data_IF_871615624833
#
_entry.id   IF_871615624833
#
_cell.length_a   1.000
_cell.length_b   1.000
_cell.length_c   1.000
_cell.angle_alpha   90.00
_cell.angle_beta   90.00
_cell.angle_gamma   90.00
#
_symmetry.space_group_name_H-M   'P 1'
#
loop_
_entity.id
_entity.type
_entity.pdbx_description
1 polymer ?
#
# COMPACT_ATOMS: atom_id res chain seq x y z
N UNK A 1 37.73 51.85 -7.06
CA UNK A 1 37.92 50.73 -6.34
C UNK A 1 36.24 50.46 -6.05
N UNK A 2 35.67 50.05 -6.73
CA UNK A 2 33.82 49.45 -6.51
C UNK A 2 34.11 48.23 -5.92
N UNK A 3 33.28 48.74 -4.61
CA UNK A 3 33.24 47.17 -3.83
C UNK A 3 32.10 46.46 -4.02
N UNK A 4 32.23 45.47 -4.66
CA UNK A 4 30.78 45.05 -4.97
C UNK A 4 29.76 44.02 -3.70
N UNK A 5 29.10 44.75 -3.45
CA UNK A 5 28.50 43.94 -2.09
C UNK A 5 27.97 42.95 -2.64
N UNK A 6 28.09 41.72 -2.40
CA UNK A 6 27.93 40.22 -2.83
C UNK A 6 26.91 40.01 -1.97
N UNK A 7 25.39 40.74 -2.88
CA UNK A 7 23.91 40.48 -1.45
C UNK A 7 23.90 38.87 -1.72
N UNK A 8 23.60 38.24 -0.90
CA UNK A 8 23.93 36.90 -0.19
C UNK A 8 21.88 36.38 -0.84
N UNK A 9 21.47 36.35 -1.52
CA UNK A 9 20.52 35.32 -1.63
C UNK A 9 19.57 34.48 -0.89
N UNK A 10 18.54 34.69 0.25
CA UNK A 10 18.63 33.78 1.12
C UNK A 10 18.15 32.76 0.59
N UNK A 11 18.51 31.41 1.34
CA UNK A 11 18.24 30.20 0.58
C UNK A 11 16.78 30.50 1.04
N UNK A 12 15.34 29.75 0.24
CA UNK A 12 14.20 29.64 0.68
C UNK A 12 14.11 28.48 1.57
N UNK A 13 13.27 28.97 3.06
CA UNK A 13 12.86 28.40 4.43
C UNK A 13 12.15 27.07 3.64
N UNK A 14 10.94 27.57 2.81
CA UNK A 14 10.19 26.29 2.17
C UNK A 14 11.11 25.21 1.67
N UNK A 15 12.24 25.40 1.25
CA UNK A 15 13.20 24.29 0.57
C UNK A 15 13.23 23.55 1.54
N UNK A 16 14.33 24.01 2.22
CA UNK A 16 14.94 23.33 3.60
C UNK A 16 13.59 22.62 4.59
N UNK A 17 12.45 23.33 4.87
CA UNK A 17 11.47 22.79 5.66
C UNK A 17 10.73 21.53 4.46
N UNK A 18 10.36 21.67 3.14
CA UNK A 18 10.54 20.49 2.31
C UNK A 18 11.57 19.26 2.54
N UNK A 19 12.53 19.63 2.53
CA UNK A 19 13.61 18.37 2.98
C UNK A 19 13.48 17.58 4.27
N UNK A 20 13.73 18.10 5.21
CA UNK A 20 13.46 17.85 6.48
C UNK A 20 11.72 16.90 6.85
N UNK A 21 11.18 17.47 5.77
CA UNK A 21 9.66 17.18 6.12
C UNK A 21 10.05 15.57 5.08
N UNK A 22 10.31 15.86 4.03
CA UNK A 22 10.56 14.41 2.84
C UNK A 22 11.32 13.20 3.99
N UNK A 23 12.71 14.01 4.57
CA UNK A 23 13.67 13.07 5.25
C UNK A 23 12.62 12.29 6.51
N UNK A 24 11.66 12.87 7.20
CA UNK A 24 10.68 12.69 8.36
C UNK A 24 9.90 11.51 7.84
N UNK A 25 8.98 11.74 6.52
CA UNK A 25 8.52 11.35 6.16
C UNK A 25 8.69 9.45 5.70
N UNK A 26 9.85 9.55 4.91
CA UNK A 26 10.86 8.38 4.76
C UNK A 26 10.53 7.57 5.88
N UNK A 27 11.62 8.11 6.94
CA UNK A 27 11.42 7.29 8.27
C UNK A 27 10.73 6.69 8.70
N UNK A 28 9.20 7.64 9.07
CA UNK A 28 8.16 7.26 9.17
C UNK A 28 7.04 6.43 9.18
N UNK A 29 7.47 6.08 7.50
CA UNK A 29 6.97 5.54 6.42
C UNK A 29 7.73 3.67 6.20
N UNK A 30 9.29 4.17 6.50
CA UNK A 30 10.24 2.92 6.82
C UNK A 30 9.92 2.11 7.80
N UNK A 31 9.71 2.69 9.28
CA UNK A 31 9.30 2.00 10.42
C UNK A 31 7.87 1.66 10.38
N UNK A 32 6.95 2.29 9.55
CA UNK A 32 5.62 1.74 9.88
C UNK A 32 5.87 0.87 8.85
N UNK A 33 6.08 0.64 7.62
CA UNK A 33 6.38 -0.60 7.04
C UNK A 33 6.69 -1.83 7.38
N UNK A 34 8.18 -1.60 8.44
CA UNK A 34 8.49 -2.70 9.69
C UNK A 34 7.93 -3.17 10.31
N UNK A 35 7.41 -2.22 11.25
CA UNK A 35 6.39 -2.94 11.86
C UNK A 35 5.44 -3.83 11.54
N UNK A 36 4.46 -2.55 10.31
CA UNK A 36 3.34 -4.08 10.10
C UNK A 36 3.94 -5.39 9.11
N UNK A 37 5.25 -5.44 8.89
CA UNK A 37 5.73 -6.76 8.33
C UNK A 37 6.14 -7.23 9.28
N UNK A 38 6.24 -7.05 10.84
CA UNK A 38 6.88 -8.10 11.57
C UNK A 38 5.52 -8.12 12.58
N UNK A 39 4.62 -7.13 12.66
CA UNK A 39 3.66 -7.37 13.12
C UNK A 39 2.43 -7.87 13.04
N UNK A 40 1.15 -8.82 13.69
CA UNK A 40 0.03 -9.27 13.53
C UNK A 40 -0.84 -8.16 12.47
N UNK A 41 -1.06 -8.02 11.38
CA UNK A 41 -1.59 -7.39 10.50
C UNK A 41 -3.03 -7.12 10.88
N UNK A 42 -3.28 -6.45 11.74
CA UNK A 42 -4.80 -5.77 12.39
C UNK A 42 -5.27 -4.33 11.26
N UNK A 43 -6.31 -3.78 11.16
CA UNK A 43 -6.66 -2.39 10.41
C UNK A 43 -5.96 -1.36 11.21
N UNK A 44 -6.17 -1.37 12.10
CA UNK A 44 -5.84 -0.74 13.49
C UNK A 44 -4.30 0.15 13.42
N UNK A 45 -3.43 -1.17 12.77
CA UNK A 45 -1.65 -0.91 12.26
C UNK A 45 -1.70 0.00 11.11
N UNK A 46 -2.99 -0.01 10.44
CA UNK A 46 -2.61 0.77 9.28
C UNK A 46 -2.97 2.63 9.48
N UNK A 47 -3.31 2.54 10.42
CA UNK A 47 -3.22 4.12 11.11
C UNK A 47 -1.81 5.09 10.84
N UNK A 48 -1.01 4.31 11.32
CA UNK A 48 0.98 4.79 11.56
C UNK A 48 1.01 5.01 10.11
N UNK A 49 0.80 4.22 8.89
CA UNK A 49 0.95 4.22 7.61
C UNK A 49 0.24 5.25 7.21
N UNK A 50 -0.69 5.24 7.15
CA UNK A 50 -2.13 6.54 6.74
C UNK A 50 -1.50 8.30 7.16
N UNK A 51 -0.67 8.02 8.77
CA UNK A 51 -0.42 9.10 9.34
C UNK A 51 1.25 10.06 8.75
N UNK A 52 2.11 8.40 8.24
CA UNK A 52 3.58 8.83 7.43
C UNK A 52 3.13 9.56 6.38
N UNK A 53 2.07 9.02 5.44
CA UNK A 53 1.69 9.45 4.19
C UNK A 53 1.34 11.18 4.26
N UNK A 54 0.75 11.49 5.36
CA UNK A 54 0.39 12.77 5.47
C UNK A 54 1.67 13.45 5.46
N UNK A 55 3.01 13.39 5.87
CA UNK A 55 4.13 13.79 5.99
C UNK A 55 4.49 14.24 4.65
N UNK A 56 4.41 12.89 3.65
CA UNK A 56 4.94 13.16 2.71
C UNK A 56 4.13 13.71 1.68
N UNK A 57 3.23 13.93 1.61
CA UNK A 57 2.07 14.64 0.92
C UNK A 57 2.44 16.55 1.77
N UNK A 58 2.50 16.83 2.65
CA UNK A 58 2.93 17.81 2.86
C UNK A 58 4.25 18.36 2.79
N UNK A 59 5.47 17.37 2.72
CA UNK A 59 6.72 17.44 1.99
C UNK A 59 6.67 17.83 0.91
N UNK A 60 5.87 17.36 -0.25
CA UNK A 60 5.67 17.38 -1.61
C UNK A 60 4.70 18.91 -1.78
N UNK A 61 3.90 19.09 -1.27
CA UNK A 61 3.06 20.75 -1.42
C UNK A 61 4.30 21.74 -0.89
N UNK A 62 5.33 21.44 0.37
CA UNK A 62 6.35 22.62 0.43
C UNK A 62 7.29 22.59 -0.32
N UNK A 63 7.71 21.59 -1.44
CA UNK A 63 8.76 21.73 -2.50
C UNK A 63 8.37 22.19 -3.54
N UNK A 64 6.75 22.53 -4.11
CA UNK A 64 6.36 23.15 -4.75
C UNK A 64 6.02 24.47 -4.59
N UNK A 65 5.99 24.76 -3.21
CA UNK A 65 5.69 26.11 -2.33
C UNK A 65 7.12 27.02 -2.61
N UNK A 66 8.34 25.92 -2.37
CA UNK A 66 9.63 26.49 -2.55
C UNK A 66 9.97 26.69 -4.23
N UNK A 67 9.65 26.02 -4.48
CA UNK A 67 9.69 26.67 -6.62
C UNK A 67 9.28 27.40 -6.74
N UNK A 68 8.16 27.77 -6.27
CA UNK A 68 7.13 29.08 -6.80
C UNK A 68 8.02 30.12 -6.06
N UNK A 69 8.37 30.20 -4.47
CA UNK A 69 9.06 31.23 -4.25
C UNK A 69 10.73 31.17 -5.00
N UNK A 70 11.37 30.56 -5.38
CA UNK A 70 12.37 30.69 -5.79
C UNK A 70 12.36 31.54 -7.05
N UNK A 71 11.48 31.19 -8.14
CA UNK A 71 10.96 31.41 -9.27
C UNK A 71 10.75 33.29 -8.89
N UNK A 72 9.55 32.96 -8.40
CA UNK A 72 9.59 34.75 -8.09
C UNK A 72 10.06 35.90 -7.57
N UNK A 73 10.84 35.15 -6.65
CA UNK A 73 11.56 36.00 -6.08
C UNK A 73 13.64 35.56 -5.49
N UNK A 74 13.75 34.97 -6.94
CA UNK A 74 15.09 34.54 -6.66
C UNK A 74 16.02 33.74 -5.18
N UNK A 75 15.56 33.39 -4.67
CA UNK A 75 15.76 32.64 -3.98
C UNK A 75 16.82 31.24 -3.89
N UNK A 76 17.78 30.82 -3.30
CA UNK A 76 18.30 29.91 -3.73
C UNK A 76 18.17 28.83 -2.93
N UNK A 77 18.20 27.42 -3.63
CA UNK A 77 18.06 26.00 -2.67
C UNK A 77 17.03 25.25 -3.58
N UNK A 78 17.21 25.21 -4.90
CA UNK A 78 16.50 24.50 -5.83
C UNK A 78 16.88 23.33 -5.79
N UNK A 79 17.78 23.06 -5.74
CA UNK A 79 18.58 20.87 -5.59
C UNK A 79 17.93 20.68 -4.45
N UNK A 80 17.59 21.41 -3.09
CA UNK A 80 16.89 21.10 -2.31
C UNK A 80 15.84 20.86 -2.08
N UNK A 81 14.89 21.55 -2.73
CA UNK A 81 12.96 21.40 -3.23
C UNK A 81 12.94 20.39 -4.33
N UNK A 82 13.92 20.22 -5.23
CA UNK A 82 14.03 19.24 -6.45
C UNK A 82 14.16 17.55 -5.75
N UNK A 83 15.14 17.70 -4.65
CA UNK A 83 15.50 16.22 -3.41
C UNK A 83 14.11 15.89 -3.35
N UNK A 84 13.54 16.64 -2.27
CA UNK A 84 12.83 16.64 -1.53
C UNK A 84 11.39 16.77 -2.79
N UNK A 85 11.03 17.15 -3.43
CA UNK A 85 10.14 16.92 -4.94
C UNK A 85 10.05 15.29 -4.82
N UNK A 86 11.03 14.85 -5.61
CA UNK A 86 11.41 13.43 -6.23
C UNK A 86 11.23 12.48 -4.88
N UNK A 87 11.96 12.87 -3.83
CA UNK A 87 11.47 11.99 -2.72
C UNK A 87 10.18 11.45 -2.33
N UNK A 88 9.83 12.63 -2.27
CA UNK A 88 8.16 12.43 -1.92
C UNK A 88 7.47 12.09 -2.90
N UNK A 89 7.72 12.15 -4.83
CA UNK A 89 6.93 11.50 -5.34
C UNK A 89 7.27 9.84 -5.42
N UNK A 90 8.26 9.70 -5.27
CA UNK A 90 8.98 8.31 -5.46
C UNK A 90 8.30 7.62 -3.84
N UNK A 91 8.11 8.10 -2.85
CA UNK A 91 7.72 7.82 -1.76
C UNK A 91 5.80 7.61 -1.83
N UNK A 92 5.57 8.02 -2.75
CA UNK A 92 3.80 8.26 -2.71
C UNK A 92 3.63 7.24 -4.08
N UNK A 93 4.80 6.55 -4.93
CA UNK A 93 4.47 5.65 -5.76
C UNK A 93 3.64 4.29 -5.28
N UNK A 94 3.43 3.73 -4.57
CA UNK A 94 2.82 2.51 -3.63
C UNK A 94 1.52 3.14 -3.35
N UNK A 95 1.32 4.09 -2.92
CA UNK A 95 -0.40 4.40 -2.61
C UNK A 95 -0.97 5.17 -3.73
N UNK A 96 -0.23 5.46 -4.71
CA UNK A 96 -0.69 6.16 -5.93
C UNK A 96 -1.12 4.80 -6.75
N UNK A 97 -0.28 3.63 -6.51
CA UNK A 97 -0.31 1.93 -7.17
C UNK A 97 -1.70 1.59 -6.89
N UNK A 98 -1.39 1.51 -5.27
CA UNK A 98 -2.87 0.90 -4.73
C UNK A 98 -4.11 1.57 -4.69
N UNK A 99 -3.96 2.82 -4.72
CA UNK A 99 -5.19 3.96 -5.34
C UNK A 99 -5.92 3.13 -6.99
N UNK A 100 -4.79 3.55 -7.57
CA UNK A 100 -5.46 2.80 -9.03
C UNK A 100 -5.72 1.26 -9.28
N UNK A 101 -5.32 0.61 -8.68
CA UNK A 101 -5.88 -1.11 -8.24
C UNK A 101 -7.21 -1.04 -7.56
N UNK A 102 -7.35 -0.28 -6.63
CA UNK A 102 -8.51 0.31 -6.16
C UNK A 102 -9.81 0.36 -6.94
N UNK A 103 -9.26 1.55 -7.77
CA UNK A 103 -10.28 1.88 -8.86
C UNK A 103 -10.76 1.30 -9.72
N UNK A 104 -10.09 0.24 -10.51
CA UNK A 104 -9.89 -0.26 -11.63
C UNK A 104 -10.10 -1.64 -11.40
N UNK A 105 -9.51 -2.62 -10.19
CA UNK A 105 -10.33 -3.75 -9.98
C UNK A 105 -11.69 -3.85 -9.38
N UNK A 106 -12.44 -4.87 -9.67
CA UNK A 106 -13.65 -5.07 -9.22
C UNK A 106 -13.41 -5.27 -7.75
N UNK A 107 -14.79 -4.59 -7.01
CA UNK A 107 -14.90 -4.44 -5.59
C UNK A 107 -15.41 -6.08 -4.95
N UNK A 108 -14.70 -6.88 -4.96
CA UNK A 108 -14.57 -8.43 -4.42
C UNK A 108 -14.00 -8.26 -2.81
N UNK A 109 -15.26 -8.91 -1.99
CA UNK A 109 -15.27 -9.56 -0.80
C UNK A 109 -14.46 -10.83 -0.66
N UNK A 110 -14.58 -11.50 -1.52
CA UNK A 110 -13.69 -12.96 -1.36
C UNK A 110 -13.28 -13.25 -2.66
N UNK A 111 -12.55 -14.12 -3.01
CA UNK A 111 -12.05 -14.92 -4.23
C UNK A 111 -11.87 -16.48 -4.27
N UNK A 112 -12.52 -17.12 -5.12
CA UNK A 112 -12.50 -17.98 -5.18
C UNK A 112 -11.65 -18.61 -6.07
N UNK A 113 -11.15 -19.57 -6.15
CA UNK A 113 -10.40 -20.92 -7.54
C UNK A 113 -11.58 -21.43 -8.22
N UNK A 114 -12.85 -21.35 -7.99
CA UNK A 114 -13.83 -22.10 -8.64
C UNK A 114 -15.22 -20.83 -7.95
N UNK A 115 -15.25 -20.36 -9.45
CA UNK A 115 -16.57 -19.05 -8.87
C UNK A 115 -17.69 -20.26 -9.26
N UNK A 116 -18.28 -20.75 -10.37
CA UNK A 116 -19.71 -21.24 -10.23
C UNK A 116 -19.99 -21.88 -8.52
N UNK A 117 -19.34 -22.61 -8.32
CA UNK A 117 -19.33 -23.78 -6.75
C UNK A 117 -18.07 -23.28 -5.96
N UNK A 118 -17.89 -22.01 -5.14
CA UNK A 118 -17.01 -21.58 -4.18
C UNK A 118 -16.91 -22.14 -2.88
N UNK A 119 -15.90 -22.64 -2.57
CA UNK A 119 -15.96 -23.42 -1.09
C UNK A 119 -16.72 -22.15 -0.09
N UNK A 120 -17.74 -22.97 0.53
CA UNK A 120 -18.34 -22.02 1.47
C UNK A 120 -17.76 -21.75 3.20
N UNK A 121 -17.81 -20.94 3.26
CA UNK A 121 -17.05 -20.46 4.52
C UNK A 121 -17.22 -21.38 5.56
N UNK A 122 -16.40 -21.98 6.83
CA UNK A 122 -16.20 -22.57 8.02
C UNK A 122 -17.54 -22.55 8.73
N UNK A 123 -18.15 -22.77 9.73
CA UNK A 123 -19.29 -21.96 10.55
C UNK A 123 -19.11 -22.76 11.87
N UNK A 124 -17.87 -23.78 12.05
CA UNK A 124 -17.49 -23.94 13.02
C UNK A 124 -17.18 -23.10 14.14
N UNK A 125 -17.72 -23.70 15.68
CA UNK A 125 -17.12 -22.57 16.93
C UNK A 125 -15.90 -22.15 16.92
N UNK A 126 -14.87 -23.20 16.46
CA UNK A 126 -13.20 -22.22 16.04
C UNK A 126 -13.16 -21.18 15.59
N UNK A 127 -13.89 -21.63 14.11
CA UNK A 127 -13.85 -20.67 13.04
C UNK A 127 -14.62 -19.44 13.02
N UNK A 128 -15.63 -19.69 13.49
CA UNK A 128 -16.79 -18.69 14.26
C UNK A 128 -15.82 -17.53 15.22
N UNK A 129 -15.37 -18.31 16.35
CA UNK A 129 -14.23 -17.06 17.15
C UNK A 129 -13.37 -16.63 16.65
N UNK A 130 -12.23 -17.33 15.86
CA UNK A 130 -11.27 -16.90 14.79
C UNK A 130 -11.91 -15.87 14.38
N UNK A 131 -12.85 -15.54 13.82
CA UNK A 131 -13.64 -14.33 12.89
C UNK A 131 -14.22 -13.33 13.85
N UNK A 132 -14.26 -13.34 15.04
CA UNK A 132 -15.03 -12.63 16.08
C UNK A 132 -16.67 -12.51 15.70
N UNK A 133 -17.08 -13.79 15.49
CA UNK A 133 -18.21 -14.03 14.77
C UNK A 133 -18.80 -13.24 13.29
N UNK A 134 -18.24 -13.00 12.66
CA UNK A 134 -18.02 -12.42 11.37
C UNK A 134 -18.41 -13.51 10.37
N UNK A 135 -19.30 -13.53 9.62
CA UNK A 135 -19.68 -14.44 8.48
C UNK A 135 -19.59 -13.93 7.06
N UNK A 136 -18.93 -13.68 6.12
CA UNK A 136 -18.55 -12.96 4.75
C UNK A 136 -19.80 -13.51 4.48
N UNK A 137 -20.94 -12.46 3.95
CA UNK A 137 -22.11 -12.54 2.86
C UNK A 137 -21.72 -13.53 1.64
N UNK A 138 -22.43 -14.16 0.86
CA UNK A 138 -22.64 -14.87 -0.15
C UNK A 138 -22.38 -13.94 -1.12
N UNK A 139 -21.48 -14.00 -2.15
CA UNK A 139 -21.37 -13.01 -3.20
C UNK A 139 -22.28 -13.62 -4.27
N UNK A 140 -22.95 -13.20 -5.11
CA UNK A 140 -24.01 -13.28 -6.36
C UNK A 140 -23.21 -13.78 -7.18
N UNK A 141 -23.56 -14.93 -8.37
CA UNK A 141 -22.13 -15.74 -9.34
C UNK A 141 -22.71 -14.43 -10.27
N UNK A 142 -23.27 -13.13 -10.97
CA UNK A 142 -23.16 -12.46 -11.52
C UNK A 142 -21.91 -11.35 -10.91
N UNK A 143 -21.68 -11.01 -9.91
CA UNK A 143 -20.46 -10.45 -9.61
C UNK A 143 -18.93 -11.02 -9.57
N UNK A 144 -19.26 -12.36 -9.26
CA UNK A 144 -18.37 -13.43 -9.38
C UNK A 144 -17.64 -13.49 -10.78
N UNK A 145 -18.62 -13.50 -11.84
CA UNK A 145 -17.76 -13.25 -12.92
C UNK A 145 -17.07 -12.21 -13.58
N UNK A 146 -16.99 -11.08 -12.76
CA UNK A 146 -16.05 -10.38 -12.36
C UNK A 146 -14.80 -10.27 -11.96
N UNK A 147 -14.93 -11.50 -11.36
CA UNK A 147 -13.25 -11.91 -10.83
C UNK A 147 -13.24 -12.76 -11.75
N UNK A 148 -13.12 -12.81 -12.88
CA UNK A 148 -11.98 -13.50 -14.25
C UNK A 148 -11.67 -12.46 -14.74
N UNK A 149 -11.59 -11.35 -14.66
CA UNK A 149 -11.27 -10.17 -15.10
C UNK A 149 -10.61 -9.59 -14.55
N UNK A 150 -10.48 -9.58 -12.89
CA UNK A 150 -9.66 -8.59 -11.96
C UNK A 150 -8.40 -9.75 -11.31
N UNK A 151 -8.80 -10.92 -11.61
CA UNK A 151 -7.78 -12.21 -10.58
C UNK A 151 -7.89 -13.37 -11.87
N UNK A 152 -7.35 -12.70 -12.63
CA UNK A 152 -7.19 -14.42 -14.16
C UNK A 152 -6.16 -15.49 -13.45
N UNK A 153 -5.50 -15.26 -12.81
CA UNK A 153 -4.40 -16.19 -11.78
C UNK A 153 -5.11 -17.26 -10.83
N UNK A 154 -6.46 -16.96 -10.37
CA UNK A 154 -6.77 -17.23 -9.64
C UNK A 154 -7.43 -18.62 -10.05
N UNK A 155 -7.24 -19.48 -10.64
CA UNK A 155 -7.94 -20.53 -11.68
C UNK A 155 -7.59 -21.75 -10.31
N UNK A 156 -8.42 -23.16 -10.14
CA UNK A 156 -8.31 -24.16 -10.61
C UNK A 156 -7.18 -25.22 -10.85
N UNK A 157 -6.29 -25.91 -9.92
CA UNK A 157 -5.61 -26.76 -10.71
C UNK A 157 -6.55 -27.71 -10.59
N UNK A 158 -6.67 -28.58 -11.96
CA UNK A 158 -7.37 -29.55 -12.01
C UNK A 158 -5.95 -31.13 -12.28
N UNK A 159 -6.33 -31.97 -11.34
CA UNK A 159 -4.74 -33.21 -11.85
C UNK A 159 -6.04 -34.45 -11.66
N UNK A 160 -5.41 -35.24 -13.28
CA UNK A 160 -5.47 -36.45 -13.31
C UNK A 160 -5.88 -37.57 -12.16
N UNK A 161 -6.27 -37.03 -10.62
CA UNK A 161 -5.74 -38.04 -9.44
C UNK A 161 -7.24 -38.46 -8.82
N UNK A 162 -7.52 -39.44 -8.64
CA UNK A 162 -8.72 -39.99 -7.37
C UNK A 162 -8.58 -38.76 -6.38
N UNK A 163 -9.77 -38.63 -5.87
CA UNK A 163 -10.34 -37.30 -4.76
C UNK A 163 -9.52 -37.34 -3.53
N UNK A 164 -9.08 -38.50 -2.94
CA UNK A 164 -8.82 -38.82 -1.76
C UNK A 164 -7.11 -38.70 -2.32
N UNK A 165 -6.50 -38.82 -3.36
CA UNK A 165 -5.44 -38.86 -3.68
C UNK A 165 -4.90 -37.49 -3.36
N UNK A 166 -5.89 -36.69 -4.11
CA UNK A 166 -5.37 -34.92 -4.14
C UNK A 166 -5.90 -34.09 -3.50
N UNK A 167 -7.15 -34.81 -1.76
CA UNK A 167 -7.26 -34.34 -0.88
C UNK A 167 -6.00 -34.50 -0.14
N UNK A 168 -5.09 -35.98 0.12
CA UNK A 168 -3.82 -35.56 0.88
C UNK A 168 -2.44 -35.14 0.21
N UNK A 169 -2.48 -34.83 -0.71
CA UNK A 169 -1.25 -33.84 -1.45
C UNK A 169 -1.68 -32.51 -0.96
N UNK A 170 -2.89 -32.15 -1.17
CA UNK A 170 -3.52 -31.13 -0.79
C UNK A 170 -3.61 -30.81 0.92
N UNK A 171 -4.03 -31.38 1.68
CA UNK A 171 -3.51 -31.41 2.62
C UNK A 171 -1.88 -31.47 3.32
N UNK A 172 -0.87 -32.05 2.63
CA UNK A 172 0.21 -32.15 2.71
C UNK A 172 0.95 -31.04 2.53
N UNK A 173 0.51 -30.41 1.18
CA UNK A 173 1.07 -29.09 1.09
C UNK A 173 0.88 -27.60 2.12
N UNK A 174 -0.68 -27.37 2.55
CA UNK A 174 -0.96 -26.67 3.61
C UNK A 174 -0.84 -26.91 5.04
N UNK A 175 -0.40 -28.15 5.47
CA UNK A 175 0.75 -28.03 7.11
C UNK A 175 2.01 -28.14 6.54
N UNK A 176 2.30 -28.37 5.33
CA UNK A 176 3.85 -27.66 5.26
C UNK A 176 4.36 -26.55 5.12
N UNK A 177 2.92 -25.81 4.88
CA UNK A 177 2.86 -24.34 4.38
C UNK A 177 2.73 -23.56 6.34
N UNK A 178 2.79 -24.71 7.08
CA UNK A 178 2.37 -24.05 8.22
C UNK A 178 1.19 -23.67 8.75
N UNK A 179 0.50 -23.99 7.94
CA UNK A 179 -1.51 -24.58 8.16
C UNK A 179 -1.87 -25.34 9.73
N UNK A 180 -3.13 -24.92 9.93
CA UNK A 180 -3.78 -26.04 10.43
C UNK A 180 -5.12 -26.17 9.99
N UNK A 181 -5.15 -27.10 9.50
CA UNK A 181 -6.32 -27.94 8.55
C UNK A 181 -7.02 -28.80 9.26
#
# INVERSE_FOLDING_TARGET
MHRRLVFEEPVSRAAIWSRRLALFGLTVVVLAVVIFRFGQPSVEWLAPIAGAYVFVRLALLLSLAAFVRIWQDGHRGIGIAAFAFVLSLLLLLPVAYAGFQLATLPLLSDVSTDIEEPPAFSRSRVALAARQGLVPPDVPAERRKAQRQGYPRALPIVLELPAEVAYDIARKASVNLGWRV
#
